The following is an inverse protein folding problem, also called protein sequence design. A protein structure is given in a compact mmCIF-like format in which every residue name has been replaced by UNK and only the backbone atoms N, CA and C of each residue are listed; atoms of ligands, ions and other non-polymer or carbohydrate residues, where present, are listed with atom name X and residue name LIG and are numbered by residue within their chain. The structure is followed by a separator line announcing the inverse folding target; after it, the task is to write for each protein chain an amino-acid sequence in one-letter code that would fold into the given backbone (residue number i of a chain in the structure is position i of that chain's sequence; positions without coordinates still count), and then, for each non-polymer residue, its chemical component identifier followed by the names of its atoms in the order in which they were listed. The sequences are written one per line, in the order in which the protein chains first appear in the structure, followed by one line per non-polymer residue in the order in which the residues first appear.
data_IF_430060308391
#
_entry.id   IF_430060308391
#
_cell.length_a   1.000
_cell.length_b   1.000
_cell.length_c   1.000
_cell.angle_alpha   90.00
_cell.angle_beta   90.00
_cell.angle_gamma   90.00
#
_symmetry.space_group_name_H-M   'P 1'
#
loop_
_entity.id
_entity.type
_entity.pdbx_description
1 polymer ?
#
# COMPACT_ATOMS: atom_id res chain seq x y z
N UNK A 1 -0.78 -22.54 33.91
CA UNK A 1 -0.17 -21.73 32.70
C UNK A 1 0.21 -21.07 31.44
N UNK A 2 -0.39 -22.16 30.62
CA UNK A 2 -0.86 -21.60 28.56
C UNK A 2 -1.99 -21.03 28.23
N UNK A 3 -2.54 -20.73 29.22
CA UNK A 3 -3.74 -19.65 28.91
C UNK A 3 -3.17 -18.42 28.45
N UNK A 4 -2.31 -18.12 29.14
CA UNK A 4 -2.04 -16.60 28.50
C UNK A 4 -1.40 -16.71 26.99
N UNK A 5 -0.63 -17.81 26.79
CA UNK A 5 -0.63 -17.89 25.13
C UNK A 5 -1.69 -17.75 23.99
N UNK A 6 -2.46 -18.64 24.47
CA UNK A 6 -3.66 -18.37 23.87
C UNK A 6 -4.15 -17.90 23.03
N UNK A 7 -4.93 -17.03 24.70
CA UNK A 7 -5.18 -15.60 24.00
C UNK A 7 -4.59 -14.83 23.35
N UNK A 8 -2.87 -14.55 23.78
CA UNK A 8 -2.26 -13.88 23.07
C UNK A 8 -2.56 -14.34 21.52
N UNK A 9 -2.41 -15.47 20.92
CA UNK A 9 -2.83 -16.30 19.65
C UNK A 9 -4.09 -15.75 19.10
N UNK A 10 -5.31 -16.07 19.66
CA UNK A 10 -6.80 -15.75 19.81
C UNK A 10 -6.66 -14.32 19.80
N UNK A 11 -6.04 -13.08 20.19
CA UNK A 11 -5.81 -11.71 19.95
C UNK A 11 -5.24 -11.70 19.03
N UNK A 12 -4.23 -12.24 18.53
CA UNK A 12 -3.27 -11.93 17.17
C UNK A 12 -4.14 -12.00 15.85
N UNK A 13 -4.94 -13.24 15.68
CA UNK A 13 -5.95 -13.93 14.72
C UNK A 13 -6.98 -12.94 14.70
N UNK A 14 -7.59 -12.15 15.45
CA UNK A 14 -8.32 -11.28 15.60
C UNK A 14 -8.23 -10.22 15.16
N UNK A 15 -6.82 -9.98 15.38
CA UNK A 15 -6.41 -8.00 15.03
C UNK A 15 -6.06 -8.77 13.74
N UNK A 16 -5.99 -8.93 13.19
CA UNK A 16 -5.27 -10.02 11.80
C UNK A 16 -6.73 -9.91 10.76
N UNK A 17 -7.50 -9.63 11.03
CA UNK A 17 -9.44 -9.30 10.40
C UNK A 17 -9.53 -8.09 10.88
N UNK A 18 -9.32 -7.30 11.62
CA UNK A 18 -10.06 -6.15 12.01
C UNK A 18 -9.00 -5.07 11.31
N UNK A 19 -8.93 -4.99 9.87
CA UNK A 19 -8.03 -3.77 9.44
C UNK A 19 -7.84 -2.66 9.52
N UNK A 20 -9.22 -2.29 10.44
CA UNK A 20 -9.10 -1.23 10.43
C UNK A 20 -8.40 -0.57 11.98
N UNK A 21 -8.29 -1.49 12.60
CA UNK A 21 -7.00 -1.20 13.78
C UNK A 21 -5.46 -0.96 13.06
N UNK A 22 -5.08 -1.02 11.62
CA UNK A 22 -3.70 -0.84 11.82
C UNK A 22 -3.93 0.25 10.65
N UNK A 23 -2.64 0.93 10.65
CA UNK A 23 -2.63 2.06 9.92
C UNK A 23 -1.23 2.02 9.84
N UNK A 24 -1.13 2.19 8.04
CA UNK A 24 0.72 1.81 7.30
C UNK A 24 0.64 3.39 7.21
N UNK A 25 2.28 3.98 7.71
CA UNK A 25 2.69 5.32 7.66
C UNK A 25 3.53 5.14 6.21
N UNK A 26 4.06 3.97 6.19
CA UNK A 26 5.51 4.02 5.12
C UNK A 26 5.56 2.28 4.60
N UNK A 27 6.47 2.55 3.99
CA UNK A 27 6.70 1.57 2.47
C UNK A 27 7.65 1.56 2.20
N UNK A 28 8.35 0.53 2.21
CA UNK A 28 9.36 0.13 1.30
C UNK A 28 9.49 -1.39 0.92
N UNK A 29 9.34 -1.60 -0.16
CA UNK A 29 9.08 -2.95 -0.84
C UNK A 29 9.80 -3.85 -1.75
N UNK A 30 10.21 -4.63 -2.21
CA UNK A 30 10.44 -5.53 -3.44
C UNK A 30 9.21 -5.90 -3.85
N UNK A 31 8.86 -5.88 -5.08
CA UNK A 31 7.94 -6.23 -5.75
C UNK A 31 8.38 -7.32 -7.43
N UNK A 32 8.09 -8.42 -7.06
CA UNK A 32 8.42 -9.26 -8.38
C UNK A 32 7.35 -9.62 -9.34
N UNK A 33 7.64 -8.66 -10.53
CA UNK A 33 6.67 -8.52 -11.44
C UNK A 33 6.78 -9.56 -12.17
N UNK A 34 5.95 -10.13 -13.75
CA UNK A 34 6.07 -10.82 -14.69
C UNK A 34 7.73 -10.82 -15.34
N UNK A 35 7.89 -9.62 -15.35
CA UNK A 35 9.19 -9.05 -16.53
C UNK A 35 10.64 -9.17 -15.51
N UNK A 36 10.05 -8.19 -14.24
CA UNK A 36 11.20 -7.53 -13.47
C UNK A 36 10.72 -7.67 -11.88
N UNK A 37 11.91 -6.69 -11.05
CA UNK A 37 11.43 -6.74 -10.00
C UNK A 37 11.80 -5.22 -9.64
N UNK A 38 10.48 -4.38 -9.07
CA UNK A 38 10.49 -3.36 -8.72
C UNK A 38 10.51 -3.34 -7.16
N UNK A 39 10.80 -1.85 -7.04
CA UNK A 39 10.73 -0.66 -5.75
C UNK A 39 9.78 0.05 -5.68
N UNK A 40 8.97 -0.37 -4.05
CA UNK A 40 8.25 0.47 -3.87
C UNK A 40 7.83 0.73 -2.90
N UNK A 41 7.66 2.52 -2.51
CA UNK A 41 7.84 3.29 -1.54
C UNK A 41 6.31 4.02 -1.49
N UNK A 42 6.26 3.83 -0.34
CA UNK A 42 4.84 5.34 0.42
C UNK A 42 5.59 5.91 1.46
N UNK A 43 5.93 7.19 1.14
CA UNK A 43 6.65 8.13 2.27
C UNK A 43 5.90 9.52 2.46
N UNK A 44 5.18 9.89 3.21
CA UNK A 44 4.51 11.17 3.24
C UNK A 44 3.15 10.94 2.17
N UNK A 45 2.56 10.15 2.04
CA UNK A 45 0.93 10.41 1.37
C UNK A 45 2.08 9.96 -0.26
N UNK A 46 3.06 9.81 -0.64
CA UNK A 46 3.48 9.85 -2.18
C UNK A 46 3.86 8.74 -2.31
N UNK A 47 3.84 7.96 -3.06
CA UNK A 47 3.69 6.50 -3.97
C UNK A 47 5.13 6.65 -4.92
N UNK A 48 6.04 5.36 -5.07
CA UNK A 48 6.48 5.30 -6.10
C UNK A 48 7.21 4.08 -6.36
N UNK A 49 7.24 3.82 -7.49
CA UNK A 49 7.56 2.48 -8.45
C UNK A 49 8.39 3.09 -9.09
N UNK A 50 9.40 2.09 -9.46
CA UNK A 50 10.73 2.15 -10.30
C UNK A 50 10.33 1.52 -11.77
N UNK A 51 8.92 1.20 -12.02
CA UNK A 51 8.53 0.98 -13.19
C UNK A 51 8.24 1.74 -14.38
N UNK A 52 8.36 1.61 -15.68
CA UNK A 52 8.39 2.34 -16.40
C UNK A 52 7.01 3.01 -17.03
N UNK A 53 5.62 2.34 -16.36
CA UNK A 53 4.27 2.63 -16.57
C UNK A 53 4.23 3.41 -15.59
N UNK A 54 4.76 3.40 -13.84
CA UNK A 54 4.69 4.98 -13.14
C UNK A 54 5.09 5.68 -13.58
N UNK A 55 6.85 5.47 -14.19
CA UNK A 55 7.01 7.04 -14.67
C UNK A 55 5.87 7.67 -15.68
N UNK A 56 5.62 7.45 -16.34
CA UNK A 56 4.25 7.64 -17.44
C UNK A 56 3.18 8.37 -16.82
N UNK A 57 2.59 7.61 -15.83
CA UNK A 57 1.05 7.65 -15.71
C UNK A 57 0.66 7.81 -14.12
N UNK A 58 2.09 8.10 -13.40
CA UNK A 58 1.82 8.09 -11.63
C UNK A 58 1.36 6.98 -10.99
N UNK A 59 0.72 6.10 -12.34
CA UNK A 59 -0.29 4.56 -11.26
C UNK A 59 0.40 3.43 -12.37
N UNK A 60 0.49 2.47 -11.90
CA UNK A 60 0.80 1.25 -12.44
C UNK A 60 0.40 -0.19 -11.67
N UNK A 61 0.32 -1.36 -12.14
CA UNK A 61 -0.44 -2.64 -11.77
C UNK A 61 0.45 -2.89 -10.15
N UNK A 62 1.82 -2.31 -10.13
CA UNK A 62 2.18 -3.32 -8.75
C UNK A 62 1.84 -2.38 -7.60
N UNK A 63 1.21 -0.73 -7.95
CA UNK A 63 0.73 0.30 -7.00
C UNK A 63 -0.40 -0.46 -7.01
N UNK A 64 -2.03 -0.57 -8.00
CA UNK A 64 -2.71 -0.85 -7.77
C UNK A 64 -2.86 -2.36 -6.88
N UNK A 65 -1.88 -3.41 -7.43
CA UNK A 65 -2.15 -4.43 -6.62
C UNK A 65 -2.06 -4.11 -4.76
N UNK A 66 -0.78 -3.23 -4.59
CA UNK A 66 -1.04 -2.72 -3.41
C UNK A 66 -2.15 -2.05 -2.39
N UNK A 67 -2.40 -1.34 -3.21
CA UNK A 67 -4.16 -0.74 -3.11
C UNK A 67 -4.97 -1.82 -2.41
N UNK A 68 -5.19 -2.49 -3.61
CA UNK A 68 -6.10 -4.17 -2.97
C UNK A 68 -5.80 -4.55 -2.08
N UNK A 69 -4.29 -4.85 -2.07
CA UNK A 69 -3.95 -5.50 -0.35
C UNK A 69 -3.76 -4.72 0.72
N UNK A 70 -3.30 -3.16 1.01
CA UNK A 70 -3.39 -2.64 2.07
C UNK A 70 -4.67 -1.81 2.19
N UNK A 71 -5.82 -1.40 1.31
CA UNK A 71 -6.97 -1.09 1.05
C UNK A 71 -6.93 0.07 2.11
N UNK A 72 -8.35 -0.08 3.28
CA UNK A 72 -8.20 0.42 4.37
C UNK A 72 -7.78 1.03 5.22
N UNK A 73 -6.17 0.29 5.43
CA UNK A 73 -4.94 0.58 6.16
C UNK A 73 -4.10 1.44 5.57
N UNK A 74 -4.69 1.83 4.06
CA UNK A 74 -3.55 3.03 3.59
C UNK A 74 -4.35 4.31 4.58
N UNK A 75 -3.53 5.21 4.68
CA UNK A 75 -4.05 6.61 5.26
C UNK A 75 -5.06 7.01 3.42
N UNK A 76 -5.74 8.29 3.97
CA UNK A 76 -6.60 8.31 2.59
C UNK A 76 -5.95 9.26 1.46
N UNK A 77 -4.76 9.65 1.52
CA UNK A 77 -4.17 10.99 1.08
C UNK A 77 -3.18 9.82 0.12
N UNK A 78 -3.33 8.64 0.51
CA UNK A 78 -2.61 7.53 0.12
C UNK A 78 -3.00 6.58 -0.84
N UNK A 79 -4.44 6.59 -0.59
CA UNK A 79 -5.34 5.75 -1.48
C UNK A 79 -5.78 6.46 -2.78
N UNK A 80 -5.46 5.54 -3.94
CA UNK A 80 -4.83 6.11 -5.15
C UNK A 80 -6.26 5.84 -6.11
N UNK A 81 -7.15 6.57 -6.41
CA UNK A 81 -8.17 6.11 -7.65
C UNK A 81 -7.23 6.15 -9.14
N UNK A 82 -7.17 4.63 -9.73
CA UNK A 82 -6.77 4.96 -11.23
C UNK A 82 -7.30 5.48 -12.06
N UNK A 83 -8.84 6.11 -11.88
CA UNK A 83 -9.73 7.25 -12.46
C UNK A 83 -9.41 8.70 -12.40
N UNK A 84 -8.50 9.12 -11.09
CA UNK A 84 -8.00 10.31 -11.02
C UNK A 84 -7.08 10.56 -11.94
N UNK A 85 -6.91 11.27 -12.79
CA UNK A 85 -5.97 11.54 -13.78
C UNK A 85 -5.01 12.50 -12.52
N UNK A 86 -3.62 12.74 -12.62
CA UNK A 86 -2.89 13.77 -11.96
C UNK A 86 -3.75 15.03 -11.90
N UNK A 87 -3.73 15.75 -11.41
CA UNK A 87 -4.34 17.43 -11.51
C UNK A 87 -3.62 17.86 -11.95
N UNK A 88 -3.32 18.78 -13.21
CA UNK A 88 -2.07 18.77 -14.52
C UNK A 88 -1.74 20.23 -13.21
N UNK A 89 -0.76 20.35 -12.96
CA UNK A 89 -0.20 21.83 -12.00
C UNK A 89 -0.69 22.56 -12.75
N UNK A 90 -1.18 23.83 -12.52
CA UNK A 90 -1.48 25.11 -13.15
C UNK A 90 -0.41 25.74 -13.85
N UNK A 91 0.37 25.81 -15.20
CA UNK A 91 1.05 26.20 -15.65
C UNK A 91 0.96 27.47 -15.34
N UNK A 92 2.06 27.99 -14.79
CA UNK A 92 2.01 29.79 -14.35
C UNK A 92 2.53 30.76 -15.63
#
# INVERSE_FOLDING_TARGET
MHSSLIGKVEKANRYARELDRISIDRIALTFRGDNDTHHITLDAGQWRCNCHYFESWGACVHLLALQKVFGVMLPDDAQVSIFAQPATAPTA
#
